data_IF_830520030391
#
_entry.id   IF_830520030391
#
_cell.length_a   1.000
_cell.length_b   1.000
_cell.length_c   1.000
_cell.angle_alpha   90.00
_cell.angle_beta   90.00
_cell.angle_gamma   90.00
#
_symmetry.space_group_name_H-M   'P 1'
#
loop_
_entity.id
_entity.type
_entity.pdbx_description
1 polymer ?
#
# COMPACT_ATOMS: atom_id res chain seq x y z
N UNK A 1 -10.23 5.95 21.76
CA UNK A 1 -10.92 4.63 22.35
C UNK A 1 -11.81 4.03 23.02
N UNK A 2 -12.18 5.07 24.20
CA UNK A 2 -13.24 4.96 25.86
C UNK A 2 -14.43 5.35 25.21
N UNK A 3 -15.14 5.81 24.54
CA UNK A 3 -16.20 6.14 24.57
C UNK A 3 -17.74 5.55 24.08
N UNK A 4 -17.06 4.16 23.43
CA UNK A 4 -18.30 3.49 23.07
C UNK A 4 -18.66 2.37 23.93
N UNK A 5 -17.58 2.15 24.71
CA UNK A 5 -17.53 0.56 25.98
C UNK A 5 -18.83 1.60 26.75
N UNK A 6 -18.62 2.63 26.94
CA UNK A 6 -19.25 3.11 27.95
C UNK A 6 -21.09 3.33 27.65
N UNK A 7 -20.99 3.80 26.49
CA UNK A 7 -22.23 3.71 25.55
C UNK A 7 -23.08 2.48 25.58
N UNK A 8 -22.14 1.48 25.41
CA UNK A 8 -22.33 -0.10 25.36
C UNK A 8 -23.00 -0.44 26.76
N UNK A 9 -21.98 -0.35 27.80
CA UNK A 9 -22.49 -0.33 29.00
C UNK A 9 -23.75 0.34 29.47
N UNK A 10 -24.15 1.62 29.08
CA UNK A 10 -25.08 2.61 29.37
C UNK A 10 -26.61 1.47 28.33
N UNK A 11 -26.41 1.79 27.61
CA UNK A 11 -27.29 0.64 26.53
C UNK A 11 -27.80 -0.62 26.86
N UNK A 12 -26.84 -1.04 27.39
CA UNK A 12 -27.06 -2.27 28.40
C UNK A 12 -28.03 -2.66 29.01
N UNK A 13 -27.40 -1.83 30.20
CA UNK A 13 -28.54 -1.00 31.68
C UNK A 13 -29.91 -0.46 31.05
N UNK A 14 -30.03 0.45 29.99
CA UNK A 14 -31.51 1.03 29.67
C UNK A 14 -32.02 -0.01 28.52
N UNK A 15 -31.70 -1.01 28.05
CA UNK A 15 -32.70 -2.14 27.55
C UNK A 15 -32.82 -3.19 28.65
N UNK A 16 -32.18 -3.60 29.11
CA UNK A 16 -32.63 -4.69 30.33
C UNK A 16 -33.47 -4.11 31.09
N UNK A 17 -33.58 -3.23 31.45
CA UNK A 17 -34.36 -2.63 32.80
C UNK A 17 -35.86 -2.96 32.14
N UNK A 18 -36.20 -2.03 31.28
CA UNK A 18 -37.64 -2.10 30.35
C UNK A 18 -37.66 -3.50 29.57
N UNK A 19 -36.83 -4.01 29.34
CA UNK A 19 -37.40 -5.55 28.64
C UNK A 19 -37.35 -6.46 29.66
N UNK A 20 -36.69 -6.77 30.19
CA UNK A 20 -37.16 -7.46 31.80
C UNK A 20 -38.75 -7.33 31.95
N UNK A 21 -38.84 -5.88 32.34
CA UNK A 21 -40.17 -5.56 33.09
C UNK A 21 -41.30 -5.96 31.47
N UNK A 22 -41.41 -6.05 30.16
CA UNK A 22 -41.88 -6.38 29.23
C UNK A 22 -42.42 -7.29 28.80
N UNK A 23 -41.16 -8.34 29.27
CA UNK A 23 -40.95 -9.81 28.38
C UNK A 23 -41.99 -10.50 29.87
N UNK A 24 -41.71 -9.94 31.15
CA UNK A 24 -42.80 -10.44 31.93
C UNK A 24 -44.05 -10.41 32.59
N UNK A 25 -44.41 -8.80 31.52
CA UNK A 25 -45.96 -8.90 31.78
C UNK A 25 -46.37 -9.16 30.49
N UNK A 26 -45.27 -9.69 28.89
CA UNK A 26 -46.19 -10.72 27.87
C UNK A 26 -45.91 -11.70 28.26
N UNK A 27 -44.99 -12.51 29.25
CA UNK A 27 -44.77 -13.47 29.31
C UNK A 27 -45.86 -14.47 29.68
N UNK A 28 -46.60 -13.38 30.99
CA UNK A 28 -47.93 -13.81 31.51
C UNK A 28 -49.07 -14.16 30.51
N UNK A 29 -48.85 -12.94 29.17
CA UNK A 29 -50.14 -12.97 28.22
C UNK A 29 -49.79 -14.37 27.21
N UNK A 30 -49.06 -14.38 26.46
CA UNK A 30 -48.62 -15.04 25.15
C UNK A 30 -48.00 -16.39 25.45
N UNK A 31 -48.32 -17.62 25.47
CA UNK A 31 -48.26 -18.96 25.56
C UNK A 31 -47.03 -18.91 24.06
N UNK A 32 -47.26 -18.59 22.99
CA UNK A 32 -46.30 -18.50 22.00
C UNK A 32 -44.98 -17.94 22.30
N UNK A 33 -44.61 -16.88 23.04
CA UNK A 33 -43.27 -16.43 23.43
C UNK A 33 -43.09 -17.43 24.24
N UNK A 34 -43.64 -18.15 25.68
CA UNK A 34 -42.81 -19.02 26.52
C UNK A 34 -42.23 -19.84 25.44
N UNK A 35 -42.83 -20.83 24.58
CA UNK A 35 -42.23 -21.60 23.40
C UNK A 35 -41.48 -21.19 22.66
N UNK A 36 -40.81 -19.48 22.71
CA UNK A 36 -40.09 -19.32 21.43
C UNK A 36 -38.55 -18.74 22.71
N UNK A 37 -38.82 -18.72 23.98
CA UNK A 37 -37.96 -18.44 25.10
C UNK A 37 -37.04 -19.72 25.15
N UNK A 38 -38.55 -20.91 25.58
CA UNK A 38 -37.77 -22.34 25.64
C UNK A 38 -37.39 -23.20 24.79
N UNK A 39 -37.54 -22.82 23.21
CA UNK A 39 -36.72 -22.99 22.10
C UNK A 39 -35.42 -22.45 21.78
N UNK A 40 -35.13 -21.10 22.49
CA UNK A 40 -33.96 -20.55 22.63
C UNK A 40 -32.89 -20.89 23.78
N UNK A 41 -33.63 -20.87 24.78
CA UNK A 41 -32.81 -22.00 25.63
C UNK A 41 -32.30 -22.82 25.27
N UNK A 42 -33.02 -23.72 24.60
CA UNK A 42 -32.34 -24.80 24.18
C UNK A 42 -31.84 -25.00 23.37
N UNK A 43 -31.68 -24.55 22.16
CA UNK A 43 -31.35 -24.38 21.19
C UNK A 43 -29.48 -23.32 21.80
N UNK A 44 -29.64 -22.62 22.60
CA UNK A 44 -28.49 -22.04 23.12
C UNK A 44 -27.43 -23.56 23.98
N UNK A 45 -28.52 -24.23 24.66
CA UNK A 45 -27.86 -25.06 25.69
C UNK A 45 -27.20 -26.20 24.66
N UNK A 46 -28.26 -26.55 23.34
CA UNK A 46 -27.57 -27.31 22.38
C UNK A 46 -26.18 -27.05 22.21
N UNK A 47 -25.91 -25.80 21.61
CA UNK A 47 -24.83 -24.80 21.11
C UNK A 47 -23.95 -25.06 22.18
N UNK A 48 -23.93 -24.20 23.15
CA UNK A 48 -23.31 -24.64 24.35
C UNK A 48 -22.78 -26.03 24.82
N UNK A 49 -23.35 -26.89 25.22
CA UNK A 49 -22.95 -28.47 25.30
C UNK A 49 -22.48 -29.24 23.78
N UNK A 50 -22.72 -28.53 22.74
CA UNK A 50 -21.98 -28.73 21.33
C UNK A 50 -20.14 -28.62 21.24
N UNK A 51 -20.06 -27.48 21.31
CA UNK A 51 -18.90 -26.76 21.77
C UNK A 51 -18.04 -27.00 22.75
N UNK A 52 -19.05 -27.25 24.02
CA UNK A 52 -18.01 -27.20 24.90
C UNK A 52 -18.06 -29.36 24.92
N UNK A 53 -18.36 -29.94 24.29
CA UNK A 53 -17.70 -31.58 24.18
C UNK A 53 -16.95 -31.28 23.42
N UNK A 54 -16.71 -30.50 22.61
CA UNK A 54 -16.00 -30.48 21.36
C UNK A 54 -14.57 -30.18 21.69
N UNK A 55 -14.48 -28.75 22.56
CA UNK A 55 -13.34 -28.19 23.29
C UNK A 55 -12.68 -29.15 24.42
N UNK A 56 -13.85 -29.61 25.51
CA UNK A 56 -13.39 -29.92 26.71
C UNK A 56 -13.38 -31.41 27.19
N UNK A 57 -14.62 -32.42 26.02
CA UNK A 57 -14.87 -33.44 26.61
C UNK A 57 -15.58 -33.69 27.55
N UNK A 58 -16.10 -33.06 28.33
CA UNK A 58 -17.14 -33.04 29.44
C UNK A 58 -18.32 -33.03 28.85
N UNK A 59 -18.89 -33.95 29.15
CA UNK A 59 -20.85 -33.59 28.87
C UNK A 59 -21.09 -33.13 30.49
N UNK A 60 -21.35 -31.72 30.58
CA UNK A 60 -22.39 -31.52 31.27
C UNK A 60 -23.89 -31.22 31.00
N UNK A 61 -24.20 -32.77 31.32
CA UNK A 61 -26.33 -33.09 31.62
C UNK A 61 -26.21 -32.11 32.62
N UNK A 62 -27.13 -30.50 32.21
CA UNK A 62 -27.52 -30.27 33.35
C UNK A 62 -29.33 -29.96 33.27
N UNK A 63 -29.75 -31.15 33.66
CA UNK A 63 -31.50 -31.69 33.99
C UNK A 63 -32.05 -29.98 33.50
N UNK A 64 -33.37 -30.04 33.14
CA UNK A 64 -34.09 -29.34 32.83
C UNK A 64 -34.66 -29.19 34.18
N UNK A 65 -34.72 -28.44 35.01
CA UNK A 65 -35.56 -28.24 36.12
C UNK A 65 -36.55 -27.25 35.51
N UNK A 66 -37.93 -27.58 35.55
CA UNK A 66 -39.05 -26.15 35.06
C UNK A 66 -38.53 -25.02 35.68
N UNK A 67 -38.48 -23.85 34.59
CA UNK A 67 -37.73 -22.98 35.35
C UNK A 67 -38.93 -22.15 35.80
N UNK A 68 -38.42 -21.43 36.99
CA UNK A 68 -39.33 -20.25 37.28
C UNK A 68 -39.23 -19.41 36.18
N UNK A 69 -40.67 -18.67 36.07
CA UNK A 69 -40.86 -17.90 34.70
C UNK A 69 -39.95 -17.02 34.84
N UNK A 70 -39.48 -16.47 35.73
CA UNK A 70 -39.03 -15.09 36.13
C UNK A 70 -37.29 -15.04 35.68
N UNK A 71 -37.05 -16.07 35.84
CA UNK A 71 -35.73 -16.98 35.26
C UNK A 71 -35.37 -17.13 34.37
N UNK A 72 -36.43 -17.63 33.23
CA UNK A 72 -36.68 -18.10 32.21
C UNK A 72 -36.05 -16.70 31.33
N UNK A 73 -37.87 -15.77 31.60
CA UNK A 73 -37.13 -14.17 30.83
C UNK A 73 -35.99 -13.83 31.09
N UNK A 74 -35.72 -13.81 32.58
CA UNK A 74 -34.46 -12.63 32.72
C UNK A 74 -33.31 -13.03 31.73
N UNK A 75 -33.27 -14.59 31.54
CA UNK A 75 -31.53 -14.97 30.73
C UNK A 75 -32.36 -14.65 29.13
N UNK A 76 -33.46 -14.76 29.22
CA UNK A 76 -33.80 -13.89 27.71
C UNK A 76 -33.67 -12.76 27.13
N UNK A 77 -33.89 -11.74 28.06
CA UNK A 77 -33.76 -10.48 28.06
C UNK A 77 -32.43 -10.21 28.13
N UNK A 78 -31.29 -10.72 28.57
CA UNK A 78 -29.95 -10.63 28.67
C UNK A 78 -29.57 -11.61 27.18
N UNK A 79 -29.68 -12.66 26.65
CA UNK A 79 -29.16 -12.76 25.77
C UNK A 79 -29.57 -12.33 24.57
N UNK A 80 -31.16 -11.61 24.42
CA UNK A 80 -31.56 -10.41 23.23
C UNK A 80 -30.90 -8.98 23.78
N UNK A 81 -30.66 -8.94 24.69
CA UNK A 81 -29.47 -7.13 25.09
C UNK A 81 -27.91 -7.49 24.29
N UNK A 82 -27.39 -8.95 24.63
CA UNK A 82 -26.02 -9.15 23.94
C UNK A 82 -26.41 -9.34 22.43
N UNK A 83 -27.38 -9.96 21.51
CA UNK A 83 -27.42 -10.06 20.69
C UNK A 83 -27.45 -8.44 19.70
N UNK A 84 -28.22 -7.48 20.29
CA UNK A 84 -28.47 -6.72 19.58
C UNK A 84 -27.16 -5.60 19.36
N UNK A 85 -26.41 -5.90 20.73
CA UNK A 85 -25.08 -5.44 20.57
C UNK A 85 -24.14 -5.86 20.06
N UNK A 86 -24.23 -7.27 19.55
CA UNK A 86 -23.28 -7.74 19.23
C UNK A 86 -23.69 -7.44 17.56
N UNK A 87 -25.03 -7.16 17.18
CA UNK A 87 -25.24 -6.67 15.75
C UNK A 87 -24.77 -5.60 15.70
N UNK A 88 -25.44 -4.71 16.12
CA UNK A 88 -24.43 -3.52 16.15
C UNK A 88 -23.08 -3.43 15.69
N UNK A 89 -22.15 -3.79 17.07
CA UNK A 89 -21.22 -3.72 16.80
C UNK A 89 -20.48 -4.29 15.59
N UNK A 90 -21.09 -5.48 15.22
CA UNK A 90 -20.64 -6.12 14.22
C UNK A 90 -21.08 -5.27 12.55
N UNK A 91 -22.09 -4.86 12.84
CA UNK A 91 -22.67 -3.69 11.62
C UNK A 91 -21.20 -2.72 11.92
N UNK A 92 -20.90 -1.55 12.74
CA UNK A 92 -20.32 -1.03 13.18
C UNK A 92 -19.13 -1.45 12.26
N UNK A 93 -18.51 -2.53 12.81
CA UNK A 93 -17.28 -2.79 12.09
C UNK A 93 -17.63 -3.26 10.32
N UNK A 94 -18.38 -3.82 10.33
CA UNK A 94 -18.43 -4.26 8.62
C UNK A 94 -18.55 -2.68 7.61
N UNK A 95 -19.02 -1.83 8.80
CA UNK A 95 -19.13 -0.43 7.70
C UNK A 95 -18.06 0.23 7.70
N UNK A 96 -16.92 0.41 8.94
CA UNK A 96 -15.78 0.97 9.36
C UNK A 96 -14.75 0.19 7.96
N UNK A 97 -14.96 -1.52 8.16
CA UNK A 97 -14.36 -1.89 6.87
C UNK A 97 -14.75 -1.42 5.82
N UNK A 98 -15.85 -1.60 5.56
CA UNK A 98 -16.25 -0.96 3.65
C UNK A 98 -15.49 0.51 3.69
N UNK A 99 -15.79 1.19 4.61
CA UNK A 99 -16.09 2.58 4.23
C UNK A 99 -14.40 2.49 4.78
N UNK A 100 -13.36 2.19 5.43
CA UNK A 100 -11.81 2.29 4.82
C UNK A 100 -11.42 1.58 3.52
N UNK A 101 -11.64 0.41 2.99
CA UNK A 101 -11.48 -0.13 1.91
C UNK A 101 -11.72 0.90 0.91
N UNK A 102 -12.41 1.70 0.65
CA UNK A 102 -12.96 2.97 -0.04
C UNK A 102 -11.60 4.26 -0.26
N UNK A 103 -11.38 4.16 1.35
CA UNK A 103 -10.59 5.68 1.83
C UNK A 103 -8.76 4.64 1.36
N UNK A 104 -8.59 3.99 1.55
CA UNK A 104 -7.48 3.38 1.37
C UNK A 104 -7.32 3.55 -0.34
N UNK A 105 -7.93 2.67 -1.33
CA UNK A 105 -7.47 2.26 -2.24
C UNK A 105 -7.61 3.54 -2.97
N UNK A 106 -7.71 4.92 -2.59
CA UNK A 106 -7.95 6.66 -2.83
C UNK A 106 -6.24 6.63 -2.42
N UNK A 107 -5.98 6.47 -1.77
CA UNK A 107 -4.62 6.47 -0.87
C UNK A 107 -3.43 5.60 -1.61
N UNK A 108 -3.60 4.51 -2.39
CA UNK A 108 -3.02 3.67 -2.91
C UNK A 108 -2.89 4.07 -4.58
N UNK A 109 -3.77 4.63 -5.10
CA UNK A 109 -3.52 5.16 -6.33
C UNK A 109 -3.28 6.45 -6.42
N UNK A 110 -2.87 7.09 -5.60
CA UNK A 110 -2.22 8.71 -5.34
C UNK A 110 -0.23 8.07 -5.18
N UNK A 111 -0.30 6.71 -4.30
CA UNK A 111 0.71 6.69 -4.33
C UNK A 111 1.66 5.89 -5.44
N UNK A 112 0.78 5.53 -6.21
CA UNK A 112 1.03 4.86 -7.31
C UNK A 112 1.45 5.77 -8.67
N UNK A 113 0.60 6.88 -9.08
CA UNK A 113 0.54 8.36 -9.78
C UNK A 113 2.05 8.57 -9.27
N UNK A 114 2.46 9.00 -7.97
CA UNK A 114 3.85 9.42 -7.62
C UNK A 114 4.71 8.52 -7.26
N UNK A 115 4.92 7.34 -7.94
CA UNK A 115 5.95 6.60 -8.33
C UNK A 115 5.59 6.60 -9.83
N UNK A 116 4.58 6.12 -10.34
CA UNK A 116 5.20 6.58 -11.95
C UNK A 116 5.56 7.87 -12.60
N UNK A 117 5.42 9.27 -11.74
CA UNK A 117 5.65 10.87 -11.68
C UNK A 117 7.31 10.27 -12.10
N UNK A 118 7.93 9.76 -10.67
CA UNK A 118 9.11 9.37 -10.62
C UNK A 118 9.59 8.69 -11.66
N UNK A 119 9.22 7.43 -11.80
CA UNK A 119 9.90 6.90 -12.90
C UNK A 119 9.70 7.66 -14.23
N UNK A 120 8.73 8.24 -14.66
CA UNK A 120 8.70 9.19 -15.91
C UNK A 120 9.93 10.22 -15.68
N UNK A 121 9.85 10.69 -14.53
CA UNK A 121 11.30 11.94 -14.80
C UNK A 121 12.57 10.90 -15.13
N UNK A 122 12.56 9.76 -13.97
CA UNK A 122 13.77 8.62 -14.43
C UNK A 122 13.95 8.58 -15.70
N UNK A 123 13.33 8.29 -16.68
CA UNK A 123 13.40 8.08 -18.05
C UNK A 123 13.60 9.31 -18.69
N UNK A 124 12.93 10.16 -18.46
CA UNK A 124 13.56 11.39 -19.52
C UNK A 124 15.11 12.23 -18.80
N UNK A 125 15.28 11.62 -17.52
CA UNK A 125 16.60 12.33 -17.19
C UNK A 125 17.89 10.98 -18.33
N UNK A 126 17.29 10.16 -18.45
CA UNK A 126 18.33 8.68 -19.12
C UNK A 126 18.39 9.16 -20.08
N UNK A 127 17.14 9.62 -21.23
CA UNK A 127 17.03 10.03 -22.33
C UNK A 127 18.35 11.47 -22.80
N UNK A 128 18.01 12.40 -21.80
CA UNK A 128 18.76 13.49 -21.56
C UNK A 128 20.02 12.81 -21.87
N UNK A 129 20.84 12.19 -21.06
CA UNK A 129 22.35 12.05 -20.77
C UNK A 129 22.56 10.95 -22.05
N UNK A 130 21.67 10.02 -22.32
CA UNK A 130 22.23 9.41 -23.62
C UNK A 130 22.41 10.15 -24.94
N UNK A 131 21.44 11.43 -25.04
CA UNK A 131 21.47 12.31 -26.01
C UNK A 131 22.87 13.40 -25.34
N UNK A 132 23.19 13.84 -24.37
CA UNK A 132 24.52 14.90 -24.10
C UNK A 132 25.79 14.01 -24.15
N UNK A 133 25.38 12.39 -24.37
CA UNK A 133 26.58 11.98 -24.43
C UNK A 133 26.87 11.29 -26.03
N UNK A 134 26.16 11.54 -26.52
CA UNK A 134 25.89 11.70 -28.18
C UNK A 134 26.58 12.41 -28.83
N UNK A 135 25.98 13.67 -28.57
CA UNK A 135 26.72 15.11 -29.15
C UNK A 135 28.27 14.99 -28.26
N UNK A 136 28.29 14.58 -27.10
CA UNK A 136 29.88 14.82 -26.90
C UNK A 136 30.83 13.94 -27.86
N UNK A 137 30.26 12.80 -28.51
CA UNK A 137 31.28 11.65 -28.88
C UNK A 137 30.89 12.38 -30.23
N UNK A 138 30.44 12.64 -30.99
CA UNK A 138 30.55 14.05 -32.00
C UNK A 138 31.16 14.72 -31.85
N UNK A 139 31.18 16.01 -31.05
CA UNK A 139 32.02 16.86 -30.78
C UNK A 139 33.67 16.14 -30.98
N UNK A 140 33.68 15.18 -30.06
CA UNK A 140 35.15 14.34 -30.26
C UNK A 140 35.41 14.38 -31.29
N UNK A 141 34.43 13.04 -32.11
CA UNK A 141 34.97 13.07 -33.78
C UNK A 141 35.40 13.91 -34.41
N UNK A 142 34.74 15.47 -34.27
CA UNK A 142 35.02 16.74 -35.03
C UNK A 142 36.37 17.23 -34.51
N UNK A 143 36.56 17.43 -33.60
CA UNK A 143 38.48 17.53 -33.01
C UNK A 143 39.43 16.41 -33.08
N UNK A 144 39.18 15.81 -33.32
CA UNK A 144 39.74 14.76 -33.42
C UNK A 144 40.47 15.24 -35.38
N UNK A 145 39.26 14.81 -35.94
CA UNK A 145 39.66 15.20 -37.83
C UNK A 145 40.19 16.41 -37.50
N UNK A 146 39.32 17.82 -36.98
CA UNK A 146 40.43 18.74 -36.83
C UNK A 146 42.22 19.06 -36.58
N UNK A 147 42.57 17.61 -35.63
CA UNK A 147 43.50 17.59 -35.19
C UNK A 147 44.33 16.45 -35.99
N UNK A 148 43.71 15.84 -36.42
CA UNK A 148 44.17 15.36 -37.74
C UNK A 148 45.38 16.37 -38.78
N UNK A 149 43.96 17.00 -39.17
CA UNK A 149 43.90 18.06 -40.53
C UNK A 149 45.23 19.06 -40.24
N UNK A 150 45.44 19.47 -38.63
CA UNK A 150 46.27 20.07 -38.43
C UNK A 150 47.31 19.82 -38.05
N UNK A 151 47.83 18.73 -37.56
CA UNK A 151 48.94 17.91 -38.00
C UNK A 151 49.16 17.36 -39.12
N UNK A 152 48.53 17.55 -40.13
CA UNK A 152 48.97 17.12 -41.79
C UNK A 152 49.45 18.37 -42.08
N UNK A 153 48.68 19.59 -41.99
CA UNK A 153 49.55 20.97 -42.05
C UNK A 153 50.52 21.46 -41.74
N UNK A 154 50.81 21.20 -40.58
CA UNK A 154 51.71 20.71 -40.01
C UNK A 154 53.08 20.55 -40.31
N UNK A 155 53.13 19.12 -40.55
CA UNK A 155 53.97 18.27 -41.37
C UNK A 155 54.31 18.89 -43.03
N UNK A 156 53.14 19.35 -44.00
CA UNK A 156 53.64 19.63 -44.83
C UNK A 156 54.07 21.11 -44.79
N UNK A 157 54.07 22.33 -44.18
CA UNK A 157 54.66 23.34 -43.62
C UNK A 157 55.95 23.09 -43.35
N UNK A 158 56.51 21.74 -42.50
CA UNK A 158 57.36 21.55 -42.37
C UNK A 158 58.21 21.34 -43.77
N UNK A 159 58.29 20.32 -44.26
CA UNK A 159 58.62 19.87 -45.89
C UNK A 159 58.76 21.22 -46.60
N UNK A 160 57.79 21.87 -47.08
CA UNK A 160 57.75 23.26 -47.42
C UNK A 160 59.17 23.82 -47.40
N UNK A 161 59.54 24.26 -46.01
CA UNK A 161 60.22 25.00 -45.49
C UNK A 161 61.92 24.02 -45.69
N UNK A 162 61.91 22.57 -45.32
CA UNK A 162 63.19 22.06 -45.85
C UNK A 162 63.74 21.96 -47.47
N UNK A 163 62.78 22.10 -48.24
CA UNK A 163 62.32 22.60 -49.87
C UNK A 163 63.36 23.80 -49.55
N UNK A 164 62.34 24.76 -49.68
CA UNK A 164 63.16 26.21 -49.43
C UNK A 164 64.54 26.69 -48.87
N UNK A 165 64.79 25.81 -47.97
CA UNK A 165 66.72 25.87 -47.32
C UNK A 165 67.14 24.76 -48.26
N UNK A 166 66.95 23.88 -49.03
CA UNK A 166 67.80 23.02 -50.30
C UNK A 166 67.66 23.76 -51.44
N UNK A 167 66.85 24.77 -51.88
CA UNK A 167 66.81 25.64 -53.11
C UNK A 167 67.69 26.70 -53.10
N UNK A 168 68.16 27.56 -52.03
CA UNK A 168 68.45 28.79 -51.28
C UNK A 168 70.43 27.85 -50.85
N UNK A 169 70.16 26.65 -50.80
CA UNK A 169 71.37 26.09 -50.86
C UNK A 169 72.17 25.63 -51.83
N UNK A 170 71.10 25.55 -52.72
CA UNK A 170 71.98 25.13 -54.68
C UNK A 170 72.39 26.40 -55.16
N UNK A 171 71.75 27.40 -54.96
CA UNK A 171 72.28 28.96 -54.96
C UNK A 171 73.51 29.60 -54.80
N UNK A 172 73.63 29.36 -53.67
CA UNK A 172 75.26 29.61 -52.75
C UNK A 172 75.97 29.09 -53.36
N UNK A 173 76.18 27.90 -53.95
CA UNK A 173 77.20 26.94 -54.40
C UNK A 173 77.52 27.59 -55.69
N UNK A 174 76.64 28.21 -56.71
CA UNK A 174 76.66 28.75 -57.93
C UNK A 174 77.61 30.05 -57.78
N UNK A 175 76.76 30.98 -57.22
CA UNK A 175 77.24 32.37 -56.79
C UNK A 175 79.22 32.06 -55.98
N UNK A 176 79.66 31.22 -55.22
CA UNK A 176 80.76 30.70 -55.06
C UNK A 176 82.08 30.78 -56.07
N UNK A 177 81.11 29.78 -57.21
CA UNK A 177 82.27 29.83 -58.12
C UNK A 177 82.84 30.33 -59.13
N UNK A 178 82.59 31.63 -58.97
CA UNK A 178 82.48 32.90 -59.94
C UNK A 178 83.47 34.01 -59.58
N UNK A 179 83.59 34.35 -57.83
CA UNK A 179 84.88 34.49 -57.04
C UNK A 179 86.16 34.02 -57.19
N UNK A 180 86.60 33.00 -57.84
CA UNK A 180 88.14 32.83 -57.84
C UNK A 180 89.22 32.86 -59.00
N UNK A 181 88.85 33.47 -59.68
CA UNK A 181 89.77 34.45 -60.42
C UNK A 181 90.16 35.59 -60.21
#
# INVERSE_FOLDING_TARGET
>A
MFPLFKLGTLAVRTISKPIANRLKAEAGLHPRFREYIIGLAQANYRFTTNLQRRLYGRATDAVIRPLDEAKAVGAAAELLGELVIFSVAGLAVIYEVNRSARSEARKEEQRKQEIEGLKKRGTDLEKQVQCLKVKLQEMEQLVQRRSWLDFFKFWHAQAMLQDQKSAMSCDFLHTDAAFKL
#
